data_IF_811023169179
#
_entry.id   IF_811023169179
#
_cell.length_a   1.000
_cell.length_b   1.000
_cell.length_c   1.000
_cell.angle_alpha   90.00
_cell.angle_beta   90.00
_cell.angle_gamma   90.00
#
_symmetry.space_group_name_H-M   'P 1'
#
loop_
_entity.id
_entity.type
_entity.pdbx_description
1 polymer ?
#
# COMPACT_ATOMS: atom_id res chain seq x y z
N UNK A 1 -15.68 -28.13 -9.90
CA UNK A 1 -15.79 -27.92 -11.29
C UNK A 1 -14.40 -27.64 -11.89
N UNK A 2 -13.92 -28.01 -12.78
CA UNK A 2 -12.43 -27.54 -12.74
C UNK A 2 -12.09 -26.27 -13.41
N UNK A 3 -11.97 -25.07 -13.37
CA UNK A 3 -11.74 -23.88 -13.61
C UNK A 3 -11.76 -23.85 -15.29
N UNK A 4 -12.01 -22.92 -16.18
CA UNK A 4 -11.86 -22.56 -17.91
C UNK A 4 -10.97 -21.54 -17.50
N UNK A 5 -10.02 -21.61 -17.63
CA UNK A 5 -9.04 -20.36 -17.80
C UNK A 5 -9.43 -19.04 -18.76
N UNK A 6 -9.18 -17.83 -18.19
CA UNK A 6 -9.42 -16.92 -18.80
C UNK A 6 -8.28 -16.88 -20.35
N UNK A 7 -9.04 -17.15 -21.53
CA UNK A 7 -7.86 -17.38 -23.16
C UNK A 7 -7.87 -15.69 -23.08
N UNK A 8 -6.72 -15.64 -23.78
CA UNK A 8 -6.42 -14.80 -24.73
C UNK A 8 -5.91 -15.40 -26.34
N UNK A 9 -5.79 -14.94 -27.20
CA UNK A 9 -4.79 -15.71 -28.16
C UNK A 9 -3.63 -15.98 -28.16
N UNK A 10 -2.53 -15.11 -26.88
CA UNK A 10 -1.77 -15.29 -27.07
C UNK A 10 -1.30 -16.09 -25.59
N UNK A 11 -2.56 -15.88 -24.48
CA UNK A 11 -1.96 -15.94 -22.84
C UNK A 11 -3.36 -16.86 -22.68
N UNK A 12 -2.89 -17.52 -21.59
CA UNK A 12 -4.36 -18.49 -20.87
C UNK A 12 -3.72 -18.53 -19.31
N UNK A 13 -4.88 -17.37 -18.58
CA UNK A 13 -5.06 -17.03 -17.50
C UNK A 13 -5.24 -17.93 -16.34
N UNK A 14 -4.96 -18.36 -15.54
CA UNK A 14 -5.58 -18.66 -14.73
C UNK A 14 -5.54 -17.88 -13.70
N UNK A 15 -7.04 -17.41 -13.12
CA UNK A 15 -7.53 -16.35 -12.08
C UNK A 15 -7.29 -16.92 -10.94
N UNK A 16 -6.51 -17.35 -9.80
CA UNK A 16 -5.63 -18.61 -8.99
C UNK A 16 -6.85 -17.58 -7.65
N UNK A 17 -7.79 -18.11 -7.57
CA UNK A 17 -8.95 -18.29 -6.12
C UNK A 17 -7.58 -18.88 -5.15
N UNK A 18 -6.45 -19.02 -4.88
CA UNK A 18 -5.63 -19.27 -4.02
C UNK A 18 -6.03 -18.86 -2.44
N UNK A 19 -7.26 -20.22 -2.05
CA UNK A 19 -7.62 -19.38 -0.53
C UNK A 19 -6.38 -19.74 0.50
N UNK A 20 -6.01 -18.73 1.31
CA UNK A 20 -4.98 -18.94 2.52
C UNK A 20 -4.66 -20.00 2.37
N UNK A 21 -3.47 -19.98 1.80
CA UNK A 21 -2.15 -20.67 2.68
C UNK A 21 -1.17 -20.34 2.68
N UNK A 22 -1.17 -19.60 3.69
CA UNK A 22 0.25 -18.71 4.56
C UNK A 22 1.23 -20.43 4.35
N UNK A 23 2.18 -20.63 3.49
CA UNK A 23 3.56 -21.12 3.11
C UNK A 23 4.43 -20.19 3.61
N UNK A 24 4.35 -20.43 5.39
CA UNK A 24 5.75 -20.07 5.89
C UNK A 24 7.25 -21.01 5.12
N UNK A 25 8.37 -20.34 4.86
CA UNK A 25 9.42 -21.14 4.22
C UNK A 25 10.34 -20.40 5.42
N UNK A 26 10.72 -21.42 5.86
CA UNK A 26 12.32 -21.28 6.50
C UNK A 26 13.21 -21.46 6.24
N UNK A 27 14.21 -20.76 6.32
CA UNK A 27 15.46 -20.77 5.82
C UNK A 27 16.25 -21.59 6.41
N UNK A 28 17.02 -22.22 6.21
CA UNK A 28 18.44 -23.01 7.12
C UNK A 28 19.12 -22.20 6.92
N UNK A 29 20.59 -22.74 7.57
CA UNK A 29 21.93 -22.38 7.63
C UNK A 29 22.69 -22.76 6.56
N UNK A 30 22.02 -23.63 5.87
CA UNK A 30 22.75 -24.18 4.76
C UNK A 30 22.39 -23.82 3.39
N UNK A 31 21.88 -22.93 3.29
CA UNK A 31 21.32 -22.44 1.88
C UNK A 31 19.98 -23.70 1.52
N UNK A 32 19.25 -24.10 1.76
CA UNK A 32 17.78 -24.75 1.86
C UNK A 32 16.94 -24.41 2.08
N UNK A 33 15.53 -24.04 1.22
CA UNK A 33 14.10 -24.10 1.91
C UNK A 33 13.14 -25.43 2.13
N UNK A 34 12.58 -25.41 2.56
CA UNK A 34 11.53 -26.54 2.67
C UNK A 34 10.30 -25.96 2.85
N UNK A 35 9.27 -26.47 2.63
CA UNK A 35 7.53 -26.34 2.96
C UNK A 35 6.76 -26.95 4.25
N UNK A 36 6.58 -25.88 5.16
CA UNK A 36 5.87 -26.61 6.32
C UNK A 36 4.26 -26.84 6.40
N UNK A 37 3.31 -28.05 6.39
CA UNK A 37 2.13 -27.89 6.68
C UNK A 37 1.71 -28.33 8.00
N UNK A 38 0.85 -27.28 8.40
CA UNK A 38 0.05 -27.78 9.93
C UNK A 38 -1.20 -27.87 9.51
N UNK A 39 -1.89 -28.96 9.50
CA UNK A 39 -2.87 -29.05 9.95
C UNK A 39 -3.97 -28.73 10.97
N UNK A 40 -4.67 -27.60 11.08
CA UNK A 40 -5.51 -27.06 12.29
C UNK A 40 -6.38 -27.98 13.33
N UNK A 41 -6.52 -29.25 13.08
CA UNK A 41 -7.70 -29.88 13.68
C UNK A 41 -8.13 -29.21 15.01
N UNK A 42 -9.53 -28.63 14.73
CA UNK A 42 -10.16 -27.86 16.20
C UNK A 42 -11.20 -29.21 16.97
N UNK A 43 -10.52 -28.53 18.37
CA UNK A 43 -11.27 -29.40 19.36
C UNK A 43 -11.53 -28.31 20.67
N UNK A 44 -12.27 -29.14 21.72
CA UNK A 44 -12.99 -28.01 22.29
C UNK A 44 -12.65 -27.32 23.54
N UNK A 45 -13.61 -26.70 23.57
CA UNK A 45 -13.56 -25.64 25.59
C UNK A 45 -14.05 -26.69 26.01
N UNK A 46 -13.10 -26.69 27.74
CA UNK A 46 -13.37 -27.19 28.64
C UNK A 46 -13.07 -26.20 30.15
N UNK A 47 -13.81 -25.62 30.28
CA UNK A 47 -13.13 -25.16 32.09
C UNK A 47 -12.68 -26.09 33.08
N UNK A 48 -11.94 -26.04 33.23
CA UNK A 48 -11.62 -26.63 34.94
C UNK A 48 -10.84 -26.07 35.93
N UNK A 49 -11.48 -25.36 36.91
CA UNK A 49 -10.33 -24.84 38.14
C UNK A 49 -9.35 -25.70 38.53
N UNK A 50 -8.01 -25.13 38.55
CA UNK A 50 -6.94 -25.67 39.20
C UNK A 50 -6.89 -25.49 41.09
N UNK A 51 -7.53 -26.46 41.65
CA UNK A 51 -6.91 -26.51 42.96
C UNK A 51 -5.12 -26.98 43.14
N UNK A 52 -4.24 -26.73 43.90
CA UNK A 52 -3.26 -27.31 44.31
C UNK A 52 -3.13 -27.79 45.69
N UNK A 53 -2.62 -28.59 46.17
CA UNK A 53 -2.36 -29.13 47.23
C UNK A 53 -1.19 -28.84 48.15
N UNK A 54 -0.88 -28.91 49.23
CA UNK A 54 0.47 -28.21 50.21
C UNK A 54 1.01 -29.40 49.92
N UNK A 55 2.53 -29.11 50.43
CA UNK A 55 3.72 -29.60 50.77
C UNK A 55 3.43 -29.70 52.35
N UNK A 56 3.78 -30.62 53.20
CA UNK A 56 4.31 -30.61 54.74
C UNK A 56 6.01 -30.61 54.95
N UNK A 57 5.90 -29.93 56.08
CA UNK A 57 7.83 -29.90 56.48
C UNK A 57 7.83 -30.75 57.75
N UNK A 58 9.01 -30.81 58.32
CA UNK A 58 9.95 -31.06 59.59
C UNK A 58 10.69 -32.31 59.44
N UNK A 59 12.18 -32.44 60.02
CA UNK A 59 12.06 -31.71 61.79
C UNK A 59 13.73 -31.03 61.55
N UNK A 60 14.62 -30.22 62.20
CA UNK A 60 14.13 -29.66 63.30
C UNK A 60 15.47 -28.40 64.01
N UNK A 61 15.78 -27.67 64.88
CA UNK A 61 16.68 -27.65 65.83
C UNK A 61 16.42 -26.09 66.41
N UNK A 62 15.79 -25.96 67.69
CA UNK A 62 16.25 -25.27 68.70
C UNK A 62 16.21 -23.61 68.48
N UNK A 63 15.06 -23.47 69.95
CA UNK A 63 15.05 -22.09 70.78
C UNK A 63 15.66 -21.32 71.75
N UNK A 64 15.50 -20.36 72.05
CA UNK A 64 14.53 -19.26 72.34
C UNK A 64 15.38 -17.55 72.26
N UNK A 65 14.96 -16.33 71.87
CA UNK A 65 13.72 -15.56 73.12
C UNK A 65 13.08 -14.37 72.51
N UNK A 66 12.08 -13.82 72.17
CA UNK A 66 11.58 -12.81 73.51
C UNK A 66 10.87 -11.91 72.65
N UNK A 67 9.32 -11.35 72.75
CA UNK A 67 8.70 -10.79 73.07
C UNK A 67 8.85 -9.71 73.17
N UNK A 68 8.08 -8.16 72.73
CA UNK A 68 6.55 -8.29 72.47
C UNK A 68 6.41 -7.03 72.25
N UNK A 69 5.20 -6.93 71.45
CA UNK A 69 3.87 -5.47 70.95
C UNK A 69 4.28 -4.11 70.46
N UNK A 70 3.77 -3.41 69.95
CA UNK A 70 3.25 -2.69 69.72
C UNK A 70 3.02 -2.42 68.08
N UNK A 71 1.94 -2.52 67.67
CA UNK A 71 1.42 -2.11 65.71
C UNK A 71 0.46 -1.42 66.10
N UNK A 72 0.89 -0.12 65.81
CA UNK A 72 -0.30 1.03 65.45
C UNK A 72 -0.32 0.90 64.04
N UNK A 73 -1.41 1.12 63.39
CA UNK A 73 -1.89 1.49 61.92
C UNK A 73 -1.32 2.38 61.94
N UNK A 74 -0.46 2.43 60.44
CA UNK A 74 0.48 3.59 59.79
C UNK A 74 -0.06 3.77 58.34
N UNK A 75 -1.56 5.44 59.12
CA UNK A 75 -1.97 6.11 58.26
C UNK A 75 -0.87 6.80 56.99
N UNK A 76 -0.53 6.30 55.97
CA UNK A 76 0.26 7.30 55.17
C UNK A 76 -0.65 8.31 54.47
N UNK A 77 0.07 9.68 54.42
CA UNK A 77 -0.89 10.93 53.92
C UNK A 77 -0.50 10.72 52.77
N UNK A 78 -1.43 10.34 51.77
CA UNK A 78 -1.55 10.75 50.29
C UNK A 78 -0.88 12.41 49.64
N UNK A 79 0.27 12.45 50.27
CA UNK A 79 1.15 13.34 49.12
C UNK A 79 1.12 13.54 47.90
N UNK A 80 0.41 14.21 47.33
CA UNK A 80 0.83 14.85 45.71
C UNK A 80 1.90 15.33 45.67
N UNK A 81 3.09 14.34 45.61
CA UNK A 81 4.55 14.66 45.23
C UNK A 81 4.43 15.43 44.36
N UNK A 82 5.12 16.49 43.95
CA UNK A 82 5.57 17.58 42.70
C UNK A 82 6.21 16.77 41.79
N UNK A 83 5.69 16.61 40.41
CA UNK A 83 6.93 16.42 39.23
C UNK A 83 8.23 16.68 39.64
N UNK A 84 8.96 15.96 39.49
CA UNK A 84 9.97 15.96 39.48
C UNK A 84 10.82 16.71 38.57
N UNK A 85 11.78 17.90 38.65
CA UNK A 85 12.22 19.13 37.64
C UNK A 85 12.66 18.57 36.81
N UNK A 86 13.05 17.38 36.33
CA UNK A 86 13.88 16.80 34.81
C UNK A 86 12.54 16.27 34.39
N UNK A 87 11.31 16.05 34.63
CA UNK A 87 10.20 15.52 34.13
C UNK A 87 9.23 16.89 33.65
N UNK A 88 9.44 17.54 34.05
CA UNK A 88 8.76 19.19 33.56
C UNK A 88 10.03 19.47 32.55
N UNK A 89 11.23 19.44 32.67
CA UNK A 89 12.44 19.95 31.68
C UNK A 89 11.76 19.08 30.21
N UNK A 90 11.46 17.69 30.53
CA UNK A 90 11.53 16.44 29.06
C UNK A 90 9.88 16.90 28.70
N UNK A 91 9.30 17.32 29.47
CA UNK A 91 7.63 17.92 28.93
C UNK A 91 7.70 19.06 28.15
N UNK A 92 8.67 19.92 28.60
CA UNK A 92 8.84 21.66 27.59
C UNK A 92 9.34 20.91 26.45
N UNK A 93 10.76 20.04 26.41
CA UNK A 93 10.92 20.02 25.04
C UNK A 93 10.29 19.02 24.75
N UNK A 94 9.62 18.14 25.06
CA UNK A 94 8.48 17.36 23.79
C UNK A 94 7.36 18.38 23.35
N UNK A 95 7.06 19.49 24.26
CA UNK A 95 6.16 20.17 23.53
C UNK A 95 6.93 21.12 22.71
N UNK A 96 7.75 21.67 22.67
CA UNK A 96 8.72 22.53 21.43
C UNK A 96 8.81 21.65 20.42
N UNK A 97 9.57 20.55 20.72
CA UNK A 97 9.21 19.50 19.58
C UNK A 97 7.69 19.66 18.66
N UNK A 98 6.94 18.88 19.23
CA UNK A 98 6.11 19.00 18.63
C UNK A 98 5.48 20.47 18.04
N UNK A 99 5.74 21.64 18.61
CA UNK A 99 5.07 22.73 17.98
C UNK A 99 6.24 23.35 16.84
N UNK A 100 7.42 22.51 16.63
CA UNK A 100 7.92 22.94 15.96
C UNK A 100 7.38 21.80 14.56
N UNK A 101 6.80 20.38 14.83
CA UNK A 101 7.26 19.69 13.92
C UNK A 101 5.31 20.28 13.31
N UNK A 102 4.54 20.61 14.87
CA UNK A 102 3.31 21.05 13.67
C UNK A 102 3.82 22.24 12.81
N UNK A 103 4.29 23.15 13.01
CA UNK A 103 4.62 24.51 12.49
C UNK A 103 5.43 23.71 11.26
N UNK A 104 6.13 23.15 11.36
CA UNK A 104 6.70 22.51 9.83
C UNK A 104 6.05 21.93 8.86
N UNK A 105 5.11 20.96 9.65
CA UNK A 105 3.63 19.67 8.96
C UNK A 105 2.55 20.58 8.24
N UNK A 106 2.39 21.96 8.89
CA UNK A 106 0.96 22.99 8.63
C UNK A 106 1.98 23.72 7.19
N UNK A 107 3.10 24.03 7.23
CA UNK A 107 4.51 24.44 6.10
C UNK A 107 4.34 23.98 4.65
N UNK A 108 4.37 22.26 5.11
CA UNK A 108 4.90 21.13 4.32
C UNK A 108 3.05 21.16 3.59
N UNK A 109 1.80 20.92 4.35
CA UNK A 109 0.39 21.31 4.02
C UNK A 109 0.36 22.26 2.81
N UNK A 110 0.91 23.13 3.17
CA UNK A 110 0.65 24.72 1.99
C UNK A 110 1.73 24.41 1.16
N UNK A 111 2.30 23.64 1.42
CA UNK A 111 3.60 23.97 0.15
C UNK A 111 3.33 22.82 -0.63
N UNK A 112 2.47 21.61 -0.55
CA UNK A 112 1.91 20.82 -1.08
C UNK A 112 0.43 21.40 -2.31
N UNK A 113 -0.85 22.00 -1.04
CA UNK A 113 -1.20 22.54 -2.18
C UNK A 113 -1.03 23.06 -2.94
N UNK A 114 -0.13 24.56 -2.92
CA UNK A 114 0.73 25.29 -3.57
C UNK A 114 1.28 25.04 -4.78
N UNK A 115 2.30 23.99 -4.52
CA UNK A 115 2.43 23.30 -5.88
C UNK A 115 1.85 22.41 -6.92
N UNK A 116 0.31 21.95 -5.87
CA UNK A 116 -0.46 21.05 -6.98
C UNK A 116 -1.51 22.76 -7.89
N UNK A 117 -1.70 23.84 -7.63
CA UNK A 117 -2.42 24.55 -7.66
C UNK A 117 -1.61 25.23 -8.43
N UNK A 118 -0.47 25.08 -8.81
CA UNK A 118 0.51 25.74 -9.93
C UNK A 118 0.90 24.81 -10.96
N UNK A 119 0.08 23.18 -10.98
CA UNK A 119 0.48 22.29 -11.93
C UNK A 119 -0.85 22.43 -12.93
N UNK A 120 -0.66 22.24 -14.02
CA UNK A 120 -1.51 22.81 -15.65
C UNK A 120 -2.52 21.33 -15.34
N UNK A 121 -3.75 20.97 -15.64
CA UNK A 121 -3.97 20.26 -16.13
C UNK A 121 -3.64 19.37 -17.83
N UNK A 122 -4.13 18.09 -18.26
CA UNK A 122 -3.54 17.17 -19.06
C UNK A 122 -3.72 18.08 -20.11
N UNK A 123 -5.18 18.58 -20.65
CA UNK A 123 -5.32 19.34 -21.70
C UNK A 123 -4.62 21.01 -22.15
N UNK A 124 -3.99 21.61 -21.39
CA UNK A 124 -2.57 22.70 -21.99
C UNK A 124 -1.97 22.84 -22.59
N UNK A 125 -1.53 23.48 -23.59
CA UNK A 125 -0.83 23.63 -24.10
C UNK A 125 0.64 23.15 -24.11
N UNK A 126 1.07 23.36 -22.88
CA UNK A 126 2.59 23.32 -22.78
C UNK A 126 2.86 21.95 -21.90
N UNK A 127 1.98 20.84 -22.08
CA UNK A 127 2.01 19.52 -21.67
C UNK A 127 2.36 18.57 -22.68
N UNK A 128 3.19 19.55 -23.59
CA UNK A 128 3.78 18.17 -24.86
C UNK A 128 4.97 17.12 -24.45
N UNK A 129 5.52 17.49 -23.27
CA UNK A 129 6.68 16.21 -22.81
C UNK A 129 5.86 15.46 -21.87
N UNK A 130 4.61 15.99 -21.10
CA UNK A 130 3.78 14.51 -20.87
C UNK A 130 3.17 14.18 -21.66
N UNK A 131 2.69 14.31 -22.60
CA UNK A 131 2.19 13.63 -23.79
C UNK A 131 3.17 12.93 -24.82
N UNK A 132 4.47 13.48 -24.81
CA UNK A 132 5.25 12.28 -25.27
C UNK A 132 5.40 11.31 -24.70
N UNK A 133 5.32 11.72 -23.57
CA UNK A 133 5.63 10.46 -22.13
C UNK A 133 4.81 9.34 -21.90
N UNK A 134 3.52 9.56 -22.52
CA UNK A 134 2.23 8.53 -22.22
C UNK A 134 2.60 8.12 -23.48
N UNK A 135 2.75 8.78 -24.96
CA UNK A 135 3.02 8.17 -26.07
C UNK A 135 3.78 6.93 -26.43
N UNK A 136 4.92 7.46 -26.16
CA UNK A 136 6.09 6.70 -26.14
C UNK A 136 5.89 5.40 -25.22
N UNK A 137 5.07 5.22 -23.91
CA UNK A 137 4.68 3.79 -23.26
C UNK A 137 3.59 3.74 -23.85
N UNK A 138 2.99 3.87 -24.92
CA UNK A 138 1.57 3.09 -25.29
C UNK A 138 0.37 3.42 -23.97
N UNK A 139 0.78 4.67 -23.69
CA UNK A 139 -0.64 5.18 -22.62
C UNK A 139 -1.33 5.92 -23.26
N UNK A 140 -2.46 5.42 -23.42
CA UNK A 140 -3.46 6.22 -24.31
C UNK A 140 -4.93 5.76 -22.98
N UNK A 141 -5.22 7.02 -22.58
CA UNK A 141 -6.45 6.87 -21.98
C UNK A 141 -7.51 8.05 -22.16
N UNK A 142 -8.63 7.38 -21.47
CA UNK A 142 -10.16 8.49 -21.57
C UNK A 142 -9.57 10.02 -20.36
N UNK A 143 -8.94 11.11 -21.36
CA UNK A 143 -8.48 12.49 -20.55
C UNK A 143 -9.73 12.85 -20.22
N UNK A 144 -11.29 13.21 -20.52
CA UNK A 144 -11.64 13.35 -19.78
C UNK A 144 -12.32 12.78 -18.77
N UNK A 145 -11.90 11.41 -18.26
CA UNK A 145 -12.68 10.42 -17.15
C UNK A 145 -10.93 10.83 -16.12
N UNK A 146 -9.99 10.84 -17.03
CA UNK A 146 -8.93 11.37 -15.92
C UNK A 146 -8.87 12.62 -14.94
N UNK A 147 -9.17 14.02 -16.30
CA UNK A 147 -9.49 15.17 -15.67
C UNK A 147 -10.89 15.12 -14.95
N UNK A 148 -11.21 14.40 -14.82
CA UNK A 148 -13.06 14.44 -13.87
C UNK A 148 -12.38 14.17 -12.45
N UNK A 149 -11.31 13.65 -12.19
CA UNK A 149 -11.20 12.60 -10.71
C UNK A 149 -9.58 14.07 -10.72
N UNK A 150 -9.20 15.06 -11.37
CA UNK A 150 -8.09 15.76 -10.81
C UNK A 150 -6.99 15.07 -9.72
N UNK A 151 -6.74 13.96 -10.70
CA UNK A 151 -5.39 13.37 -10.34
C UNK A 151 -3.90 13.17 -10.28
N UNK A 152 -4.15 13.94 -12.10
CA UNK A 152 -2.94 14.03 -12.56
C UNK A 152 -2.89 15.50 -13.26
N UNK A 153 -1.98 16.42 -13.00
CA UNK A 153 -1.28 17.21 -13.76
C UNK A 153 0.30 17.40 -14.29
N UNK A 154 0.39 18.87 -14.69
CA UNK A 154 1.44 18.78 -15.39
C UNK A 154 2.56 20.38 -15.19
N UNK A 155 3.94 20.44 -14.31
CA UNK A 155 4.61 21.02 -14.37
C UNK A 155 5.47 21.44 -14.98
N UNK A 156 5.97 22.46 -15.97
CA UNK A 156 6.58 22.19 -16.85
C UNK A 156 8.52 22.86 -16.33
N UNK A 157 8.47 23.22 -15.21
CA UNK A 157 9.80 23.60 -14.93
C UNK A 157 9.84 23.30 -12.88
N UNK A 158 9.49 22.19 -12.86
CA UNK A 158 9.36 21.35 -11.14
C UNK A 158 10.89 21.17 -10.92
N UNK A 159 10.88 22.06 -9.67
CA UNK A 159 12.22 21.82 -8.99
C UNK A 159 12.83 20.71 -8.63
N UNK A 160 14.17 19.85 -9.27
CA UNK A 160 14.57 18.68 -8.53
C UNK A 160 15.46 18.84 -7.31
N UNK A 161 15.77 18.07 -6.16
CA UNK A 161 16.65 18.46 -5.04
C UNK A 161 17.18 16.64 -5.12
N UNK A 162 18.39 16.83 -4.79
CA UNK A 162 18.60 15.17 -4.24
C UNK A 162 19.32 15.20 -3.03
N UNK A 163 19.70 14.03 -2.91
CA UNK A 163 18.92 13.22 -1.51
C UNK A 163 19.77 14.27 -0.16
N UNK A 164 20.85 15.22 -0.48
CA UNK A 164 21.29 16.34 0.29
C UNK A 164 20.77 17.53 0.32
N UNK A 165 19.65 17.43 -0.28
CA UNK A 165 19.09 18.68 -0.43
C UNK A 165 19.53 19.90 -1.39
N UNK A 166 20.05 19.57 -2.33
CA UNK A 166 20.51 20.87 -3.19
C UNK A 166 19.82 20.68 -4.46
N UNK A 167 19.23 22.06 -4.77
CA UNK A 167 18.64 22.06 -6.24
C UNK A 167 19.45 21.51 -7.06
N UNK A 168 19.22 20.62 -8.25
CA UNK A 168 20.08 20.04 -9.00
C UNK A 168 19.61 20.63 -10.58
N UNK A 169 18.21 21.36 -10.39
CA UNK A 169 17.72 21.80 -11.96
C UNK A 169 16.08 21.65 -11.66
N UNK A 170 15.43 22.37 -12.77
CA UNK A 170 14.38 22.24 -12.91
C UNK A 170 13.89 21.29 -14.45
N UNK A 171 12.84 20.61 -14.36
CA UNK A 171 12.51 19.63 -14.97
C UNK A 171 11.18 19.98 -15.33
N UNK A 172 10.75 19.37 -16.68
CA UNK A 172 9.16 18.79 -16.70
C UNK A 172 8.58 17.90 -16.07
N UNK A 173 7.68 18.09 -15.11
CA UNK A 173 7.30 16.70 -14.31
C UNK A 173 5.78 16.62 -14.33
N UNK A 174 5.38 14.93 -14.80
CA UNK A 174 4.01 14.53 -14.22
C UNK A 174 3.49 14.81 -12.98
N UNK A 175 3.09 15.65 -12.04
CA UNK A 175 2.12 15.96 -11.15
C UNK A 175 1.21 14.53 -10.55
N UNK A 176 1.09 13.57 -9.87
CA UNK A 176 0.22 13.23 -9.34
C UNK A 176 -0.58 13.17 -8.06
N UNK A 177 -1.77 13.43 -7.92
CA UNK A 177 -2.11 13.58 -6.29
C UNK A 177 -2.63 12.33 -5.66
N UNK A 178 -1.97 12.11 -4.27
CA UNK A 178 -2.03 11.22 -4.33
C UNK A 178 -3.06 11.14 -2.69
N UNK A 179 -4.56 10.68 -2.58
CA UNK A 179 -5.24 11.16 -2.13
C UNK A 179 -5.64 9.98 -1.22
N UNK A 180 -6.12 10.53 0.35
CA UNK A 180 -6.41 9.22 1.40
C UNK A 180 -8.13 8.72 1.04
N UNK A 181 -8.87 8.08 1.59
CA UNK A 181 -10.27 7.21 1.46
C UNK A 181 -11.31 8.32 1.74
N UNK A 182 -11.42 9.38 1.91
CA UNK A 182 -12.22 10.76 1.89
C UNK A 182 -11.79 11.32 0.51
N UNK A 183 -10.52 11.28 0.38
CA UNK A 183 -10.19 11.99 -1.08
C UNK A 183 -9.61 13.36 -0.97
N UNK A 184 -9.68 13.71 0.06
CA UNK A 184 -8.51 14.63 0.66
C UNK A 184 -7.12 14.80 -0.49
N UNK A 185 -6.49 15.50 -0.62
CA UNK A 185 -4.95 15.60 -1.00
C UNK A 185 -4.40 15.55 0.39
N UNK A 186 -3.14 14.04 0.12
CA UNK A 186 -2.22 13.81 1.16
C UNK A 186 -1.15 14.42 1.05
N UNK A 187 -0.51 14.09 -0.37
CA UNK A 187 1.15 14.39 -0.61
C UNK A 187 0.74 13.91 -2.35
N UNK A 188 1.62 14.40 -2.68
CA UNK A 188 2.04 14.16 -4.27
C UNK A 188 3.67 13.33 -4.58
N UNK A 189 3.12 12.45 -5.96
CA UNK A 189 3.79 11.61 -6.51
C UNK A 189 4.51 12.88 -7.84
N UNK A 190 6.14 13.06 -7.89
CA UNK A 190 6.38 13.87 -9.09
C UNK A 190 7.55 12.52 -10.03
N UNK A 191 6.91 12.98 -10.93
CA UNK A 191 8.15 11.59 -11.95
C UNK A 191 8.34 12.93 -13.01
N UNK A 192 9.45 13.43 -12.87
CA UNK A 192 10.29 14.22 -13.54
C UNK A 192 10.97 13.49 -15.09
N UNK A 193 10.98 14.49 -16.39
CA UNK A 193 10.81 14.05 -17.26
C UNK A 193 11.75 15.17 -18.11
N UNK A 194 12.29 14.71 -19.11
CA UNK A 194 13.04 15.20 -20.42
C UNK A 194 12.06 16.20 -21.28
N UNK A 195 12.25 16.77 -21.58
CA UNK A 195 11.38 17.77 -23.12
C UNK A 195 10.76 16.61 -24.11
N UNK A 196 11.61 15.09 -24.22
CA UNK A 196 11.23 14.39 -25.46
C UNK A 196 10.16 13.35 -25.17
N UNK A 197 9.77 13.70 -23.56
CA UNK A 197 9.17 12.75 -22.57
C UNK A 197 9.53 11.20 -22.19
N UNK A 198 10.75 11.19 -21.84
CA UNK A 198 12.02 10.10 -21.35
C UNK A 198 11.68 10.30 -19.80
N UNK A 199 11.66 10.04 -18.85
CA UNK A 199 12.17 10.49 -17.40
C UNK A 199 13.68 11.02 -17.83
N UNK A 200 13.92 11.82 -17.01
CA UNK A 200 14.88 12.72 -16.52
C UNK A 200 15.89 11.78 -15.94
N UNK A 201 17.41 12.19 -16.55
CA UNK A 201 18.42 11.37 -15.92
C UNK A 201 18.83 12.20 -15.02
N UNK A 202 18.47 11.60 -13.55
CA UNK A 202 18.56 12.09 -12.21
C UNK A 202 19.02 10.52 -11.45
N UNK A 203 19.57 11.11 -10.53
CA UNK A 203 19.76 10.20 -9.16
C UNK A 203 18.29 9.10 -9.00
N UNK A 204 17.15 9.90 -8.95
CA UNK A 204 15.68 9.24 -8.84
C UNK A 204 14.93 10.31 -9.64
N UNK A 205 14.17 9.62 -10.43
CA UNK A 205 13.17 10.17 -11.48
C UNK A 205 11.70 10.26 -10.84
N UNK A 206 11.13 9.29 -9.89
CA UNK A 206 10.08 9.49 -8.95
C UNK A 206 10.34 9.55 -7.65
N UNK A 207 9.77 10.80 -7.60
CA UNK A 207 9.58 11.50 -6.06
C UNK A 207 8.29 11.73 -5.55
N UNK A 208 8.02 11.33 -4.40
CA UNK A 208 7.18 11.61 -3.33
C UNK A 208 7.59 12.70 -2.60
N UNK A 209 6.77 13.47 -2.35
CA UNK A 209 6.52 14.65 -1.48
C UNK A 209 6.59 14.06 -0.19
N UNK A 210 7.33 14.81 1.02
CA UNK A 210 7.10 14.47 2.91
C UNK A 210 5.54 14.37 2.80
N UNK A 211 5.05 13.66 3.88
CA UNK A 211 3.80 13.28 4.17
C UNK A 211 3.69 14.66 5.39
N UNK A 212 2.46 15.44 5.40
CA UNK A 212 2.18 16.20 6.44
C UNK A 212 1.82 15.70 7.78
N UNK A 213 2.55 15.56 9.12
CA UNK A 213 2.12 15.49 10.01
C UNK A 213 0.52 15.52 10.42
N UNK A 214 0.01 14.33 11.36
CA UNK A 214 -1.72 14.13 10.78
C UNK A 214 -2.41 13.44 9.96
N UNK A 215 -1.41 13.37 8.52
CA UNK A 215 -2.13 12.93 7.86
C UNK A 215 -1.68 11.15 7.42
N UNK A 216 -2.35 10.22 7.26
CA UNK A 216 -1.51 9.25 7.17
C UNK A 216 -1.70 8.79 5.58
N UNK A 217 -0.71 8.15 4.72
CA UNK A 217 -0.47 7.60 3.44
C UNK A 217 -1.29 6.36 3.22
N UNK A 218 -1.38 5.66 4.17
CA UNK A 218 -2.19 4.39 4.45
C UNK A 218 -3.57 4.48 4.08
N UNK A 219 -3.98 3.54 3.24
CA UNK A 219 -5.49 3.57 2.08
C UNK A 219 -4.87 4.73 1.21
N UNK A 220 -3.81 5.32 1.29
CA UNK A 220 -3.70 6.51 0.25
C UNK A 220 -3.80 6.03 -1.43
N UNK A 221 -3.55 6.82 -2.54
CA UNK A 221 -3.77 6.17 -3.58
C UNK A 221 -4.06 7.73 -4.93
N UNK A 222 -3.48 7.30 -6.07
CA UNK A 222 -3.59 7.94 -7.12
C UNK A 222 -4.85 7.83 -7.09
N UNK A 223 -5.88 8.34 -7.89
CA UNK A 223 -7.41 7.85 -8.62
C UNK A 223 -7.77 7.94 -9.60
N UNK A 224 -7.17 6.73 -10.29
CA UNK A 224 -7.64 7.13 -12.21
C UNK A 224 -8.67 6.44 -12.59
N UNK A 225 -9.87 7.77 -12.28
CA UNK A 225 -11.42 7.27 -12.35
C UNK A 225 -12.33 6.96 -11.37
N UNK A 226 -13.62 7.49 -11.25
CA UNK A 226 -14.19 6.45 -10.14
C UNK A 226 -14.51 5.17 -10.04
N UNK A 227 -14.63 4.06 -9.31
CA UNK A 227 -15.05 2.55 -9.43
C UNK A 227 -16.39 2.72 -10.38
N UNK A 228 -16.44 1.72 -11.28
CA UNK A 228 -17.75 1.47 -12.17
C UNK A 228 -18.30 0.29 -11.66
N UNK A 229 -19.28 -0.34 -11.40
CA UNK A 229 -20.27 -1.34 -11.46
C UNK A 229 -19.81 -2.23 -9.92
N UNK A 230 -19.24 -1.60 -8.95
CA UNK A 230 -18.52 -2.38 -7.99
C UNK A 230 -16.99 -2.45 -8.30
N UNK A 231 -16.41 -2.42 -9.00
CA UNK A 231 -15.39 -3.05 -9.78
C UNK A 231 -14.24 -1.92 -9.69
N UNK A 232 -12.89 -2.50 -9.30
CA UNK A 232 -11.95 -1.26 -8.63
C UNK A 232 -10.26 -2.34 -9.27
N UNK A 233 -9.61 -1.52 -10.06
CA UNK A 233 -8.33 -1.86 -9.89
C UNK A 233 -7.40 -1.63 -9.20
N UNK A 234 -6.50 -1.73 -8.84
CA UNK A 234 -5.20 -1.44 -8.33
C UNK A 234 -4.11 -1.83 -8.80
N UNK A 235 -3.29 -0.82 -8.45
CA UNK A 235 -1.46 -1.40 -8.78
C UNK A 235 -0.59 -0.70 -8.32
N UNK A 236 0.63 -0.94 -8.39
CA UNK A 236 1.72 -0.21 -7.45
C UNK A 236 2.17 0.80 -8.22
N UNK A 237 2.68 1.19 -9.74
CA UNK A 237 2.96 1.88 -10.18
C UNK A 237 1.68 2.97 -11.05
N UNK A 238 1.43 3.98 -11.45
CA UNK A 238 0.94 4.61 -12.21
C UNK A 238 0.96 4.25 -13.85
N UNK A 239 2.18 3.94 -14.37
CA UNK A 239 2.41 3.26 -15.80
C UNK A 239 1.91 1.67 -15.59
N UNK A 240 1.32 1.37 -15.07
CA UNK A 240 0.97 -0.38 -14.31
C UNK A 240 -0.58 -0.26 -14.43
N UNK A 241 -1.13 0.97 -13.22
CA UNK A 241 -2.50 1.50 -13.46
C UNK A 241 -2.98 1.59 -14.70
N UNK A 242 -2.57 3.01 -15.41
CA UNK A 242 -2.98 3.36 -16.76
C UNK A 242 -3.04 2.33 -17.69
N UNK A 243 -2.00 1.68 -18.09
CA UNK A 243 -2.10 0.19 -18.28
C UNK A 243 -2.86 -0.68 -18.70
N UNK A 244 -3.46 -1.06 -17.53
CA UNK A 244 -4.46 -1.84 -17.02
C UNK A 244 -5.84 -1.50 -17.25
N UNK A 245 -5.91 0.45 -16.98
CA UNK A 245 -7.25 1.25 -17.29
C UNK A 245 -7.23 0.84 -19.00
N UNK A 246 -6.15 1.30 -19.16
CA UNK A 246 -6.78 1.85 -20.89
C UNK A 246 -6.94 0.29 -21.61
N UNK A 247 -6.51 -0.57 -21.69
CA UNK A 247 -6.85 -2.19 -22.07
C UNK A 247 -8.15 -2.75 -21.15
N UNK A 248 -8.47 -2.84 -20.17
CA UNK A 248 -9.90 -3.01 -19.49
C UNK A 248 -11.02 -2.27 -19.49
N UNK A 249 -10.41 -1.03 -19.49
CA UNK A 249 -11.63 0.35 -19.13
C UNK A 249 -12.14 0.09 -17.72
N UNK A 250 -12.05 -1.13 -17.19
CA UNK A 250 -12.01 -0.63 -15.94
C UNK A 250 -11.00 0.64 -14.86
N UNK A 251 -11.69 1.24 -13.74
CA UNK A 251 -10.86 2.35 -13.22
C UNK A 251 -9.84 1.75 -12.49
N UNK A 252 -8.70 2.39 -12.37
CA UNK A 252 -7.11 1.60 -11.78
C UNK A 252 -6.41 2.57 -10.94
N UNK A 253 -6.68 2.13 -9.47
CA UNK A 253 -5.89 3.24 -8.56
C UNK A 253 -4.41 2.73 -8.56
N UNK A 254 -3.31 3.76 -8.45
CA UNK A 254 -1.88 3.53 -8.03
C UNK A 254 -1.68 3.30 -6.91
N UNK A 255 -0.89 2.64 -6.23
CA UNK A 255 -0.79 2.84 -4.96
C UNK A 255 0.74 3.44 -4.71
N UNK A 256 1.38 3.96 -5.76
CA UNK A 256 2.87 4.41 -5.85
C UNK A 256 3.86 3.55 -5.27
N UNK A 257 4.07 2.93 -4.60
CA UNK A 257 4.68 1.79 -4.23
C UNK A 257 4.09 0.22 -3.53
N UNK A 258 5.02 -0.67 -3.82
CA UNK A 258 4.29 -2.10 -2.58
C UNK A 258 3.92 -2.04 -1.05
N UNK A 259 4.51 -0.95 -0.58
CA UNK A 259 4.07 -1.22 0.79
C UNK A 259 2.70 -0.20 0.98
N UNK A 260 2.85 0.45 0.22
CA UNK A 260 1.28 1.31 0.32
C UNK A 260 0.35 0.47 -0.22
N UNK A 261 0.20 -0.52 -1.34
CA UNK A 261 -0.63 -1.23 -1.18
C UNK A 261 -1.09 -2.22 -0.33
N UNK A 262 -0.41 -2.24 0.67
CA UNK A 262 -0.40 -3.27 1.89
C UNK A 262 -1.91 -2.65 2.27
N UNK A 263 -1.83 -1.38 2.91
CA UNK A 263 -2.61 -0.60 3.54
C UNK A 263 -3.72 -0.10 2.66
N UNK A 264 -3.40 -0.47 1.65
CA UNK A 264 -4.67 -0.02 0.55
C UNK A 264 -6.01 -0.33 1.28
N UNK A 265 -6.86 1.15 1.08
CA UNK A 265 -8.02 0.51 1.98
C UNK A 265 -9.42 0.93 0.63
N UNK A 266 -10.33 0.05 0.51
CA UNK A 266 -11.51 0.20 -1.09
C UNK A 266 -12.68 1.02 -0.48
N UNK A 267 -12.72 1.84 -1.20
CA UNK A 267 -13.50 2.49 -1.29
C UNK A 267 -15.01 1.84 -1.24
N UNK A 268 -16.39 3.18 -0.45
CA UNK A 268 -17.09 2.40 -0.70
C UNK A 268 -17.95 1.72 -1.88
N UNK A 269 -19.27 0.71 -1.71
CA UNK A 269 -19.79 0.24 -2.75
C UNK A 269 -18.80 -1.18 -3.49
N UNK A 270 -17.63 -0.87 -3.59
CA UNK A 270 -16.74 -1.45 -4.06
C UNK A 270 -16.56 -2.96 -3.81
N UNK A 271 -17.02 -4.22 -4.75
CA UNK A 271 -17.25 -5.53 -3.73
C UNK A 271 -16.24 -6.45 -4.61
N UNK A 272 -15.22 -6.31 -5.78
CA UNK A 272 -14.57 -6.78 -6.38
C UNK A 272 -13.16 -5.55 -6.70
N UNK A 273 -11.74 -5.96 -6.22
CA UNK A 273 -10.93 -5.76 -6.23
C UNK A 273 -9.84 -6.70 -7.47
N UNK A 274 -9.50 -5.92 -8.37
CA UNK A 274 -8.43 -6.64 -9.36
C UNK A 274 -7.09 -5.97 -9.17
N UNK A 275 -5.82 -6.67 -8.45
CA UNK A 275 -4.27 -6.35 -8.12
C UNK A 275 -3.83 -6.52 -9.15
N UNK A 276 -3.74 -5.58 -10.49
CA UNK A 276 -2.13 -5.83 -11.16
C UNK A 276 -1.12 -5.47 -10.45
N UNK A 277 -0.40 -6.52 -10.15
CA UNK A 277 0.96 -6.38 -9.75
C UNK A 277 1.90 -6.35 -10.68
N UNK A 278 3.07 -6.11 -10.00
CA UNK A 278 4.21 -6.07 -10.88
C UNK A 278 5.58 -7.63 -11.13
N UNK A 279 6.24 -8.08 -11.49
CA UNK A 279 6.77 -9.44 -11.83
C UNK A 279 7.90 -8.98 -11.70
N UNK A 280 8.45 -9.12 -10.01
CA UNK A 280 9.89 -8.91 -10.06
C UNK A 280 10.63 -10.06 -9.25
N UNK A 281 11.98 -9.97 -9.50
CA UNK A 281 13.09 -10.96 -8.80
C UNK A 281 12.80 -11.65 -7.61
N UNK A 282 12.13 -10.14 -6.82
CA UNK A 282 12.34 -10.45 -5.40
C UNK A 282 10.96 -10.65 -4.89
N UNK A 283 10.28 -10.97 -5.59
CA UNK A 283 8.66 -11.47 -5.54
C UNK A 283 8.20 -10.18 -4.86
N UNK A 284 8.60 -9.34 -4.28
CA UNK A 284 8.31 -7.91 -3.50
C UNK A 284 6.46 -7.50 -3.97
N UNK A 285 6.50 -6.94 -5.18
CA UNK A 285 4.97 -7.18 -5.88
C UNK A 285 4.11 -7.98 -5.65
N UNK A 286 4.35 -9.59 -5.92
CA UNK A 286 3.62 -10.58 -5.73
C UNK A 286 2.92 -10.67 -4.08
N UNK A 287 3.89 -10.43 -3.49
CA UNK A 287 3.75 -10.48 -1.60
C UNK A 287 3.08 -9.71 -1.39
N UNK A 288 2.96 -7.98 -1.41
CA UNK A 288 2.33 -7.06 -1.43
C UNK A 288 1.11 -6.97 -1.86
N UNK A 289 1.06 -7.33 -3.01
CA UNK A 289 -0.21 -8.30 -3.33
C UNK A 289 -1.28 -9.15 -2.62
N UNK A 290 -0.60 -10.50 -2.74
CA UNK A 290 -1.29 -11.10 -1.27
C UNK A 290 -1.75 -10.82 -0.36
N UNK A 291 -0.57 -9.83 0.56
CA UNK A 291 -1.32 -9.62 1.68
C UNK A 291 -2.41 -8.53 1.63
N UNK A 292 -2.57 -7.60 0.56
CA UNK A 292 -3.61 -6.96 0.08
C UNK A 292 -5.11 -8.06 -0.01
N UNK A 293 -4.79 -8.69 -0.50
CA UNK A 293 -5.85 -9.80 -1.15
C UNK A 293 -6.07 -10.88 -0.31
N UNK A 294 -5.18 -11.04 0.80
CA UNK A 294 -5.77 -11.57 2.43
C UNK A 294 -6.62 -10.85 3.16
N UNK A 295 -6.26 -9.62 3.54
CA UNK A 295 -6.78 -8.47 3.80
C UNK A 295 -8.55 -8.03 3.70
N UNK A 296 -8.53 -7.92 2.30
CA UNK A 296 -9.70 -7.27 1.76
C UNK A 296 -10.50 -8.90 1.87
N UNK A 297 -10.04 -10.20 1.50
CA UNK A 297 -10.71 -10.87 1.28
C UNK A 297 -11.65 -10.92 2.52
N UNK A 298 -11.00 -10.87 3.69
CA UNK A 298 -11.75 -11.09 5.41
C UNK A 298 -12.85 -10.24 5.59
N UNK A 299 -12.78 -9.03 4.68
CA UNK A 299 -13.85 -7.64 4.71
C UNK A 299 -14.66 -8.45 3.33
N UNK A 300 -15.00 -9.56 3.15
CA UNK A 300 -16.35 -10.46 2.04
C UNK A 300 -16.02 -9.40 1.07
N UNK A 301 -14.38 -8.43 0.36
CA UNK A 301 -14.33 -8.83 -0.52
C UNK A 301 -13.64 -9.33 -1.58
N UNK A 302 -14.01 -9.51 -3.05
CA UNK A 302 -13.85 -10.66 -3.99
C UNK A 302 -12.02 -9.88 -4.38
N UNK A 303 -11.02 -10.34 -4.52
CA UNK A 303 -10.12 -10.32 -4.96
C UNK A 303 -9.15 -11.22 -5.46
N UNK A 304 -8.65 -10.72 -6.58
CA UNK A 304 -8.09 -11.45 -8.23
C UNK A 304 -6.86 -10.56 -8.55
N UNK A 305 -5.63 -11.39 -8.11
CA UNK A 305 -4.46 -10.80 -8.31
C UNK A 305 -3.87 -12.01 -10.14
N UNK A 306 -3.47 -10.55 -10.55
CA UNK A 306 -2.84 -10.79 -12.00
C UNK A 306 -1.55 -10.22 -11.93
N UNK A 307 -0.71 -10.97 -12.67
CA UNK A 307 1.03 -10.98 -12.63
C UNK A 307 0.96 -11.22 -14.12
N UNK A 308 1.86 -10.48 -14.89
CA UNK A 308 2.57 -10.49 -16.28
C UNK A 308 2.72 -12.23 -16.70
N UNK A 309 2.59 -12.85 -17.27
CA UNK A 309 3.02 -13.97 -17.84
C UNK A 309 4.05 -13.78 -18.58
N UNK A 310 4.90 -12.87 -18.90
CA UNK A 310 6.19 -13.02 -19.98
C UNK A 310 7.03 -13.26 -18.83
N UNK A 311 8.20 -14.10 -19.55
CA UNK A 311 9.41 -14.39 -18.44
C UNK A 311 10.47 -12.72 -18.44
N UNK A 312 11.02 -12.85 -16.90
CA UNK A 312 11.56 -11.46 -16.76
C UNK A 312 13.15 -11.36 -17.39
N UNK A 313 13.25 -10.49 -18.20
CA UNK A 313 14.50 -10.15 -18.89
C UNK A 313 15.55 -10.55 -18.28
N UNK A 314 16.95 -11.58 -18.57
CA UNK A 314 17.92 -11.71 -17.55
C UNK A 314 18.31 -10.40 -17.40
N UNK A 315 18.87 -9.37 -18.28
CA UNK A 315 19.11 -8.08 -17.81
C UNK A 315 18.37 -7.10 -16.84
N UNK A 316 17.37 -7.82 -16.63
CA UNK A 316 15.93 -6.80 -15.76
C UNK A 316 15.67 -7.34 -14.78
N UNK A 317 15.12 -6.23 -13.74
CA UNK A 317 14.82 -6.68 -12.16
C UNK A 317 13.66 -7.27 -12.06
N UNK A 318 12.75 -6.98 -13.14
CA UNK A 318 11.49 -7.36 -13.33
C UNK A 318 10.89 -6.70 -14.70
N UNK A 319 9.14 -7.34 -14.96
CA UNK A 319 8.44 -7.01 -16.09
C UNK A 319 7.55 -6.60 -15.30
N UNK A 320 6.79 -5.17 -15.86
CA UNK A 320 5.69 -4.71 -15.22
C UNK A 320 4.66 -4.73 -16.24
N UNK A 321 3.80 -4.39 -15.74
CA UNK A 321 1.80 -4.32 -17.40
C UNK A 321 2.10 -3.45 -18.37
N UNK A 322 3.40 -2.16 -17.70
CA UNK A 322 3.55 -1.31 -19.21
C UNK A 322 4.16 -2.09 -20.38
N UNK A 323 4.90 -3.14 -19.92
CA UNK A 323 6.36 -3.94 -20.87
C UNK A 323 5.44 -5.05 -21.17
N UNK A 324 4.39 -5.38 -20.84
CA UNK A 324 3.55 -6.15 -21.38
C UNK A 324 2.75 -5.57 -22.44
N UNK A 325 1.98 -4.37 -22.28
CA UNK A 325 1.62 -3.34 -23.20
C UNK A 325 2.27 -3.20 -24.03
N UNK A 326 3.46 -2.80 -23.88
CA UNK A 326 4.32 -2.65 -24.98
C UNK A 326 4.98 -3.40 -25.87
N UNK A 327 5.16 -4.72 -25.47
CA UNK A 327 5.49 -5.95 -26.07
C UNK A 327 4.04 -6.98 -26.87
N UNK A 328 3.28 -6.96 -26.12
CA UNK A 328 2.04 -7.58 -26.43
C UNK A 328 0.80 -6.94 -27.11
N UNK A 329 0.68 -5.43 -26.67
CA UNK A 329 -0.47 -4.85 -26.91
C UNK A 329 -1.53 -5.28 -25.77
N UNK A 330 -2.73 -5.36 -26.06
CA UNK A 330 -4.38 -5.68 -24.94
C UNK A 330 -4.11 -6.65 -25.21
N UNK A 331 -3.58 -7.57 -26.01
CA UNK A 331 -3.44 -8.78 -26.61
C UNK A 331 -2.85 -9.61 -25.26
N UNK A 332 -1.71 -8.78 -24.23
CA UNK A 332 -1.06 -9.10 -23.44
C UNK A 332 -1.99 -9.19 -22.24
N UNK A 333 -3.21 -8.79 -21.90
CA UNK A 333 -4.00 -8.39 -21.05
C UNK A 333 -4.92 -9.48 -21.16
N UNK A 334 -6.19 -9.80 -19.92
CA UNK A 334 -7.45 -10.68 -19.91
C UNK A 334 -8.36 -9.55 -20.96
N UNK A 335 -8.66 -10.70 -21.71
CA UNK A 335 -10.11 -9.66 -21.98
C UNK A 335 -11.12 -9.19 -21.26
N UNK A 336 -11.21 -8.07 -21.23
CA UNK A 336 -12.11 -6.84 -20.65
C UNK A 336 -13.49 -7.63 -20.69
N UNK A 337 -14.36 -8.00 -21.50
CA UNK A 337 -15.38 -8.40 -21.47
C UNK A 337 -15.57 -9.53 -20.67
N UNK A 338 -14.83 -10.33 -20.84
CA UNK A 338 -14.58 -11.71 -20.36
C UNK A 338 -14.50 -11.52 -19.10
N UNK A 339 -13.79 -10.87 -18.51
CA UNK A 339 -13.01 -10.05 -17.49
C UNK A 339 -14.45 -9.74 -16.65
N UNK A 340 -15.16 -9.00 -16.83
CA UNK A 340 -16.79 -8.45 -16.56
C UNK A 340 -17.47 -9.65 -16.50
N UNK A 341 -17.82 -10.24 -17.60
CA UNK A 341 -18.38 -11.68 -17.69
C UNK A 341 -18.44 -12.64 -16.06
N UNK A 342 -16.78 -12.77 -16.17
CA UNK A 342 -16.29 -13.68 -15.27
C UNK A 342 -16.70 -12.71 -13.80
N UNK A 343 -16.62 -12.02 -13.18
CA UNK A 343 -16.76 -11.26 -11.82
C UNK A 343 -18.64 -11.63 -12.21
N UNK A 344 -19.30 -11.01 -12.89
CA UNK A 344 -20.46 -11.09 -12.92
C UNK A 344 -21.48 -12.16 -13.03
N UNK A 345 -20.54 -13.45 -13.29
CA UNK A 345 -20.65 -14.56 -12.72
C UNK A 345 -20.77 -15.03 -11.51
N UNK A 346 -19.52 -14.93 -10.95
CA UNK A 346 -18.92 -14.96 -9.60
C UNK A 346 -20.01 -14.27 -8.55
N UNK A 347 -20.28 -13.20 -9.13
CA UNK A 347 -21.23 -13.03 -8.25
C UNK A 347 -22.93 -13.10 -8.20
N UNK A 348 -23.15 -13.63 -9.02
CA UNK A 348 -24.54 -14.26 -9.08
C UNK A 348 -24.81 -15.94 -8.14
N UNK A 349 -23.22 -16.91 -8.48
CA UNK A 349 -23.56 -17.61 -7.48
C UNK A 349 -23.26 -17.61 -6.08
N UNK A 350 -22.98 -16.30 -5.65
CA UNK A 350 -22.43 -16.14 -4.53
C UNK A 350 -23.78 -15.33 -3.73
N UNK A 351 -24.92 -14.35 -4.37
CA UNK A 351 -26.04 -14.11 -4.01
C UNK A 351 -27.20 -15.36 -3.93
N UNK A 352 -26.89 -16.37 -3.54
CA UNK A 352 -27.64 -17.78 -3.39
C UNK A 352 -27.54 -18.03 -2.11
N UNK A 353 -26.94 -18.07 -1.14
CA UNK A 353 -26.10 -17.98 0.16
C UNK A 353 -26.19 -17.13 1.12
#
# INVERSE_FOLDING_TARGET
MREQPMQTHRNTWLVERRGATVTQFRARSNGGVEPVSHHVESAPVVNRKVETPAPQVQPAATQPEEQSSENKPKVVPMFREQPKPWLLELQEEMEKRMERERAYSARLREKIEKVWNECLPFSSHVTEPMRLYFKNRELLFKVDEVEKTDCLRFNPAMAYYDEDGNEVGKFPAIVCAIRDVEGNLVTLHRTYLTQNGKKAKVGNAKKMMPIPDGLDVNGAAIRLGEPTEGILGVAEGLETALSAYRVTQIPVWSTVNATLMESFEVPEGVHTVLIWADKDKSVTGEKSANVLKAKLEKRGIRVYVLLPKLPIPPRAKGIDWNDVLMSQGSLGFPNARYLRDFIARRRAEYGRH
#
